data_IF_577582274952
#
_entry.id   IF_577582274952
#
_cell.length_a   1.000
_cell.length_b   1.000
_cell.length_c   1.000
_cell.angle_alpha   90.00
_cell.angle_beta   90.00
_cell.angle_gamma   90.00
#
_symmetry.space_group_name_H-M   'P 1'
#
loop_
_entity.id
_entity.type
_entity.pdbx_description
1 polymer ?
#
# COMPACT_ATOMS: atom_id res chain seq x y z
N UNK A 1 -3.58 20.32 -13.04
CA UNK A 1 -2.77 19.95 -11.92
C UNK A 1 -1.66 19.02 -12.32
N UNK A 2 -0.13 19.25 -11.65
CA UNK A 2 0.83 18.43 -12.22
C UNK A 2 0.91 17.23 -11.69
N UNK A 3 1.28 16.26 -12.12
CA UNK A 3 1.88 15.12 -11.69
C UNK A 3 3.35 15.27 -10.52
N UNK A 4 3.90 16.55 -10.47
CA UNK A 4 4.90 17.13 -9.32
C UNK A 4 4.30 17.31 -8.34
N UNK A 5 2.79 17.84 -8.10
CA UNK A 5 2.10 17.80 -6.88
C UNK A 5 1.81 16.43 -6.02
N UNK A 6 1.72 15.54 -7.09
CA UNK A 6 1.16 13.99 -6.58
C UNK A 6 2.35 13.56 -6.06
N UNK A 7 3.59 13.90 -6.42
CA UNK A 7 5.09 13.38 -6.35
C UNK A 7 5.43 14.18 -4.82
N UNK A 8 4.74 15.21 -4.69
CA UNK A 8 5.24 15.85 -3.56
C UNK A 8 4.23 15.50 -2.00
N UNK A 9 3.13 15.34 -2.59
CA UNK A 9 2.13 14.18 -1.98
C UNK A 9 2.64 13.10 -1.16
N UNK A 10 3.58 12.50 -1.97
CA UNK A 10 3.51 10.98 -1.65
C UNK A 10 5.34 11.31 -1.19
N UNK A 11 6.04 12.29 -1.63
CA UNK A 11 7.59 12.32 -0.86
C UNK A 11 7.40 12.75 0.63
N UNK A 12 5.73 13.74 0.77
CA UNK A 12 5.98 14.28 2.08
C UNK A 12 5.01 12.95 3.21
N UNK A 13 4.08 12.48 2.59
CA UNK A 13 3.30 11.16 3.09
C UNK A 13 3.80 9.91 3.16
N UNK A 14 4.78 9.50 2.19
CA UNK A 14 4.75 7.93 1.65
C UNK A 14 6.30 8.02 1.35
N UNK A 15 7.50 8.23 2.30
CA UNK A 15 8.78 8.54 1.59
C UNK A 15 9.48 7.27 1.28
N UNK A 16 9.20 6.36 1.51
CA UNK A 16 9.38 4.95 0.99
C UNK A 16 9.27 4.78 -0.57
N UNK A 17 7.28 5.04 -0.68
CA UNK A 17 7.28 4.85 -2.27
C UNK A 17 7.70 6.04 -3.23
N UNK A 18 7.87 7.01 -2.10
CA UNK A 18 8.54 8.35 -3.14
C UNK A 18 9.87 7.88 -3.75
N UNK A 19 10.78 7.09 -2.90
CA UNK A 19 12.78 7.09 -2.96
C UNK A 19 12.08 5.42 -4.40
N UNK A 20 10.96 4.61 -4.37
CA UNK A 20 10.93 3.78 -5.23
C UNK A 20 10.03 4.31 -6.40
N UNK A 21 9.10 4.95 -6.70
CA UNK A 21 9.02 5.80 -7.74
C UNK A 21 10.03 6.53 -8.51
N UNK A 22 11.16 7.05 -7.52
CA UNK A 22 11.66 7.34 -8.12
C UNK A 22 13.13 6.82 -8.62
N UNK A 23 13.06 5.72 -8.48
CA UNK A 23 14.35 4.38 -8.56
C UNK A 23 13.09 3.84 -10.17
N UNK A 24 11.90 4.53 -10.03
CA UNK A 24 11.62 3.67 -11.73
C UNK A 24 11.86 4.12 -12.96
N UNK A 25 11.64 3.83 -14.05
CA UNK A 25 11.46 4.76 -15.48
C UNK A 25 10.46 5.86 -15.11
N UNK A 26 10.82 6.84 -16.04
CA UNK A 26 10.38 8.04 -15.84
C UNK A 26 8.48 7.99 -16.62
N UNK A 27 8.19 6.85 -17.80
CA UNK A 27 6.96 6.33 -18.00
C UNK A 27 6.15 5.72 -16.78
N UNK A 28 6.87 5.03 -16.15
CA UNK A 28 6.42 4.44 -14.87
C UNK A 28 5.97 5.88 -13.59
N UNK A 29 6.47 6.69 -13.77
CA UNK A 29 6.33 7.33 -12.58
C UNK A 29 5.03 8.23 -12.83
N UNK A 30 4.94 8.43 -14.37
CA UNK A 30 3.46 9.20 -14.62
C UNK A 30 2.36 8.51 -13.98
N UNK A 31 2.27 6.84 -14.23
CA UNK A 31 1.40 5.99 -13.75
C UNK A 31 1.39 5.87 -11.87
N UNK A 32 2.72 5.78 -10.87
CA UNK A 32 2.64 5.58 -9.78
C UNK A 32 2.08 6.83 -8.71
N UNK A 33 2.82 7.69 -9.28
CA UNK A 33 2.78 9.19 -8.44
C UNK A 33 1.55 9.30 -8.20
N UNK A 34 0.49 9.03 -9.15
CA UNK A 34 -1.02 9.66 -8.99
C UNK A 34 -2.00 8.73 -7.82
N UNK A 35 -1.51 7.38 -8.54
CA UNK A 35 -1.83 5.96 -7.55
C UNK A 35 -1.30 6.53 -6.22
N UNK A 36 0.21 6.09 -6.32
CA UNK A 36 0.25 6.68 -4.39
C UNK A 36 0.25 7.94 -3.64
N UNK A 37 0.51 9.01 -4.66
CA UNK A 37 -0.92 10.28 -4.30
C UNK A 37 -2.46 10.03 -3.43
N UNK A 38 -2.78 9.35 -4.34
CA UNK A 38 -4.55 9.05 -3.99
C UNK A 38 -4.38 8.25 -2.69
N UNK A 39 -3.41 6.87 -2.72
CA UNK A 39 -3.26 6.12 -1.44
C UNK A 39 -2.88 7.10 -0.03
N UNK A 40 -2.17 7.79 -0.29
CA UNK A 40 -1.40 8.97 1.09
C UNK A 40 -2.61 9.91 1.47
N UNK A 41 -3.94 10.33 0.50
CA UNK A 41 -4.87 10.72 0.58
C UNK A 41 -6.11 10.01 0.95
N UNK A 42 -6.45 8.67 1.03
CA UNK A 42 -7.05 7.80 1.53
C UNK A 42 -6.23 7.02 2.85
N UNK A 43 -5.30 6.90 3.05
CA UNK A 43 -4.55 6.60 4.23
C UNK A 43 -4.39 7.17 5.36
N UNK A 44 -4.59 8.84 5.43
CA UNK A 44 -4.30 10.13 6.09
C UNK A 44 -6.05 10.10 6.67
N UNK A 45 -7.28 9.95 5.90
CA UNK A 45 -8.41 10.65 6.25
C UNK A 45 -8.54 10.25 7.47
N UNK A 46 -8.72 8.96 8.13
CA UNK A 46 -9.18 8.68 9.14
C UNK A 46 -8.25 9.30 10.63
N UNK A 47 -6.83 9.45 10.11
CA UNK A 47 -5.95 10.26 10.72
C UNK A 47 -5.87 12.04 11.44
N UNK A 48 -6.43 12.54 10.57
CA UNK A 48 -6.60 14.00 10.01
C UNK A 48 -7.36 14.56 11.03
N UNK A 49 -8.86 13.76 11.71
CA UNK A 49 -9.62 14.51 11.73
C UNK A 49 -9.80 14.10 13.04
N UNK A 50 -10.53 14.81 14.11
CA UNK A 50 -11.14 13.64 15.83
C UNK A 50 -12.10 13.18 15.55
N UNK A 51 -13.01 13.42 14.59
CA UNK A 51 -14.99 12.99 14.67
C UNK A 51 -14.64 11.27 13.56
N UNK A 52 -15.51 10.32 13.61
CA UNK A 52 -15.70 8.97 12.62
C UNK A 52 -16.41 9.76 11.78
N UNK A 53 -17.52 10.57 11.72
CA UNK A 53 -17.89 10.85 10.53
C UNK A 53 -17.71 11.53 9.55
N UNK A 54 -16.72 12.15 10.05
CA UNK A 54 -15.81 13.55 9.09
C UNK A 54 -15.02 12.92 8.51
N UNK A 55 -14.41 11.38 8.95
CA UNK A 55 -13.60 10.70 8.65
C UNK A 55 -13.97 9.84 7.63
N UNK A 56 -15.31 9.41 7.37
CA UNK A 56 -16.03 8.31 7.07
C UNK A 56 -16.31 9.25 6.00
N UNK A 57 -16.88 10.83 5.89
CA UNK A 57 -17.42 11.57 5.05
C UNK A 57 -15.97 11.87 3.98
N UNK A 58 -14.93 12.16 4.16
CA UNK A 58 -13.74 12.03 3.37
C UNK A 58 -13.13 10.90 2.94
N UNK A 59 -13.22 9.68 3.33
CA UNK A 59 -13.09 8.24 2.46
C UNK A 59 -14.42 8.18 1.30
N UNK A 60 -15.89 8.45 1.86
CA UNK A 60 -16.83 8.46 0.92
C UNK A 60 -16.41 9.92 -0.05
N UNK A 61 -16.19 10.97 -0.11
CA UNK A 61 -15.72 11.74 -1.44
C UNK A 61 -14.75 11.14 -1.95
N UNK A 62 -13.49 9.87 -1.51
CA UNK A 62 -12.81 9.66 -2.24
C UNK A 62 -13.47 8.23 -3.21
N UNK A 63 -14.42 7.76 -2.56
CA UNK A 63 -15.07 6.89 -3.15
C UNK A 63 -16.23 6.99 -4.30
N UNK A 64 -16.93 8.39 -4.25
CA UNK A 64 -17.39 9.07 -5.91
C UNK A 64 -16.96 9.56 -6.59
N UNK A 65 -15.39 10.00 -5.94
CA UNK A 65 -14.49 10.60 -7.53
C UNK A 65 -14.19 9.19 -8.25
N UNK A 66 -13.98 7.93 -7.78
CA UNK A 66 -13.48 6.78 -8.08
C UNK A 66 -14.25 6.38 -9.21
N UNK A 67 -15.94 6.54 -9.15
CA UNK A 67 -16.86 6.17 -9.52
C UNK A 67 -17.44 7.31 -10.72
N UNK A 68 -16.76 8.52 -10.53
CA UNK A 68 -16.99 9.60 -11.25
C UNK A 68 -16.36 9.20 -12.68
N UNK A 69 -14.63 8.76 -12.29
CA UNK A 69 -13.32 8.34 -13.02
C UNK A 69 -13.96 7.05 -14.02
N UNK A 70 -14.73 5.92 -13.12
CA UNK A 70 -15.06 4.89 -13.82
C UNK A 70 -16.37 4.97 -14.82
N UNK A 71 -17.00 6.15 -14.76
CA UNK A 71 -18.04 6.21 -15.54
C UNK A 71 -17.93 7.35 -16.60
N UNK A 72 -16.58 8.05 -16.75
CA UNK A 72 -16.02 8.85 -17.41
C UNK A 72 -16.93 10.52 -17.74
N UNK A 73 -17.44 10.95 -15.97
CA UNK A 73 -18.13 11.85 -16.15
C UNK A 73 -17.67 12.78 -15.89
N UNK A 74 -18.10 13.76 -14.97
CA UNK A 74 -17.38 15.13 -14.46
C UNK A 74 -16.58 14.47 -13.33
N UNK A 75 -15.05 14.54 -13.04
CA UNK A 75 -14.75 13.87 -11.91
C UNK A 75 -14.44 15.26 -10.76
N UNK A 76 -14.60 15.32 -9.76
CA UNK A 76 -14.56 15.95 -8.77
C UNK A 76 -13.35 16.98 -8.52
N UNK A 77 -13.30 18.22 -8.78
CA UNK A 77 -11.86 18.62 -8.48
C UNK A 77 -10.79 18.38 -7.28
N UNK A 78 -10.11 18.30 -7.71
CA UNK A 78 -8.48 17.68 -6.66
C UNK A 78 -7.55 17.44 -7.42
N UNK A 79 -6.11 18.51 -6.34
CA UNK A 79 -4.65 18.07 -6.88
C UNK A 79 -4.20 16.76 -7.60
N UNK A 80 -4.88 15.70 -6.99
CA UNK A 80 -4.69 13.90 -7.12
C UNK A 80 -5.64 13.49 -8.43
N UNK A 81 -6.94 14.16 -8.22
CA UNK A 81 -7.93 13.23 -8.95
C UNK A 81 -7.58 13.69 -10.72
N UNK A 82 -7.31 14.69 -10.37
CA UNK A 82 -7.02 15.49 -12.53
C UNK A 82 -6.27 14.40 -13.00
N UNK A 83 -4.60 13.70 -12.42
CA UNK A 83 -3.88 13.38 -13.06
C UNK A 83 -4.08 11.79 -12.38
N UNK A 84 -4.92 11.45 -11.49
CA UNK A 84 -5.84 10.11 -11.58
C UNK A 84 -6.40 9.46 -12.99
N UNK A 85 -7.26 10.53 -12.30
CA UNK A 85 -8.42 10.38 -13.94
C UNK A 85 -7.45 10.23 -15.36
N UNK A 86 -6.64 10.32 -15.70
CA UNK A 86 -5.66 10.46 -16.73
C UNK A 86 -5.10 9.02 -16.84
N UNK A 87 -4.54 8.33 -15.71
CA UNK A 87 -4.28 7.19 -15.82
C UNK A 87 -5.26 5.96 -15.65
N UNK A 88 -6.05 6.06 -14.55
CA UNK A 88 -7.07 5.38 -14.89
C UNK A 88 -7.77 4.62 -15.62
N UNK A 89 -8.46 3.06 -15.91
CA UNK A 89 -9.30 2.71 -16.52
C UNK A 89 -10.52 2.65 -15.43
N UNK A 90 -11.53 2.55 -16.02
CA UNK A 90 -12.81 1.72 -15.27
C UNK A 90 -12.87 0.56 -14.65
N UNK A 91 -11.36 -0.53 -14.78
CA UNK A 91 -11.72 -1.25 -13.82
C UNK A 91 -10.62 -0.99 -13.06
N UNK A 92 -9.64 -0.27 -13.09
CA UNK A 92 -8.95 0.05 -11.76
C UNK A 92 -9.79 1.18 -11.13
N UNK A 93 -10.29 1.73 -11.47
CA UNK A 93 -11.16 2.98 -10.44
C UNK A 93 -12.27 2.52 -9.66
N UNK A 94 -12.66 1.01 -10.60
CA UNK A 94 -14.08 0.28 -9.42
C UNK A 94 -13.02 -0.37 -8.60
N UNK A 95 -11.79 -0.96 -8.85
CA UNK A 95 -10.85 -2.06 -8.17
C UNK A 95 -10.18 -0.80 -6.76
N UNK A 96 -10.00 0.08 -7.16
CA UNK A 96 -9.47 0.76 -5.96
C UNK A 96 -10.33 1.23 -5.39
N UNK A 97 -11.74 1.38 -5.59
CA UNK A 97 -13.34 1.98 -4.41
C UNK A 97 -12.92 0.49 -3.15
N UNK A 98 -12.83 -0.53 -3.50
CA UNK A 98 -12.19 -1.44 -2.11
C UNK A 98 -10.88 -0.91 -1.44
N UNK A 99 -9.77 -0.36 -1.59
CA UNK A 99 -8.84 0.69 -0.91
C UNK A 99 -9.05 1.76 -0.12
N UNK A 100 -9.94 2.20 -0.44
CA UNK A 100 -10.78 3.07 0.12
C UNK A 100 -11.62 2.62 1.60
N UNK A 101 -12.75 1.26 0.91
CA UNK A 101 -13.52 0.89 1.74
C UNK A 101 -12.67 -0.11 2.77
N UNK A 102 -11.42 -0.72 2.97
CA UNK A 102 -10.96 -1.02 3.89
C UNK A 102 -10.62 -0.13 5.10
N UNK A 103 -9.91 1.22 4.75
CA UNK A 103 -9.55 2.06 5.41
C UNK A 103 -11.01 2.51 6.18
N UNK A 104 -12.22 2.54 6.25
CA UNK A 104 -13.10 2.48 7.34
C UNK A 104 -12.97 1.74 8.51
N UNK A 105 -11.83 0.63 8.55
CA UNK A 105 -11.55 -0.27 9.66
C UNK A 105 -10.76 0.71 10.61
N UNK A 106 -9.87 2.05 9.43
CA UNK A 106 -8.90 2.81 10.07
C UNK A 106 -9.65 3.99 10.59
N UNK A 107 -11.39 4.07 10.87
CA UNK A 107 -11.93 4.78 11.47
C UNK A 107 -12.06 5.08 13.13
N UNK A 108 -12.63 3.40 13.34
CA UNK A 108 -12.74 3.07 14.51
C UNK A 108 -11.71 2.33 15.11
N UNK A 109 -11.96 2.25 16.54
CA UNK A 109 -10.96 1.43 17.36
C UNK A 109 -11.30 0.10 17.87
N UNK A 110 -12.28 -0.62 17.28
CA UNK A 110 -12.69 -1.92 17.22
C UNK A 110 -11.94 -2.42 16.63
N UNK A 111 -11.19 -4.11 17.34
CA UNK A 111 -10.70 -5.24 16.47
C UNK A 111 -10.95 -5.51 15.16
N UNK A 112 -10.45 -6.04 14.44
CA UNK A 112 -10.59 -6.79 13.50
C UNK A 112 -11.78 -7.82 13.89
N UNK A 113 -12.53 -7.95 13.14
CA UNK A 113 -13.59 -8.80 13.52
C UNK A 113 -13.33 -10.60 13.18
N UNK A 114 -12.52 -10.74 12.40
CA UNK A 114 -11.86 -11.93 12.12
C UNK A 114 -10.68 -12.42 11.34
N UNK A 115 -9.73 -13.45 11.17
CA UNK A 115 -8.70 -13.55 10.47
C UNK A 115 -9.66 -13.55 8.90
N UNK A 116 -10.17 -13.40 8.53
CA UNK A 116 -10.61 -13.54 6.86
C UNK A 116 -10.52 -11.48 6.82
N UNK A 117 -11.04 -10.80 7.50
CA UNK A 117 -11.15 -9.47 7.74
C UNK A 117 -9.68 -9.17 8.23
N UNK A 118 -8.69 -9.85 8.61
CA UNK A 118 -7.63 -9.49 8.91
C UNK A 118 -6.52 -9.04 7.42
N UNK A 119 -6.77 -10.68 6.56
CA UNK A 119 -6.13 -10.69 5.53
C UNK A 119 -6.79 -9.70 4.34
N UNK A 120 -8.25 -9.37 4.31
CA UNK A 120 -8.63 -8.84 2.93
C UNK A 120 -8.43 -7.29 3.45
N UNK A 121 -8.20 -7.11 4.49
CA UNK A 121 -7.29 -5.41 4.92
C UNK A 121 -6.03 -5.15 4.12
N UNK A 122 -5.10 -5.96 4.00
CA UNK A 122 -4.20 -6.45 2.91
C UNK A 122 -4.55 -6.63 1.78
N UNK A 123 -5.04 -7.72 1.44
CA UNK A 123 -5.48 -7.91 0.50
C UNK A 123 -6.21 -6.73 -0.86
N UNK A 124 -7.27 -6.48 -0.52
CA UNK A 124 -8.03 -5.12 -1.28
C UNK A 124 -7.57 -3.73 -0.63
N UNK A 125 -6.22 -3.42 0.40
CA UNK A 125 -6.22 -2.68 0.80
C UNK A 125 -4.54 -2.38 -0.44
N UNK A 126 -2.84 -2.50 0.42
CA UNK A 126 -2.11 -2.30 -0.53
C UNK A 126 -1.71 -3.53 -1.47
N UNK A 127 -2.42 -4.30 -1.34
CA UNK A 127 -2.15 -5.65 -2.44
C UNK A 127 -2.94 -5.11 -3.90
N UNK A 128 -3.95 -4.43 -4.20
CA UNK A 128 -4.89 -4.08 -4.44
C UNK A 128 -4.37 -3.34 -5.35
N UNK A 129 -3.26 -2.19 -4.55
CA UNK A 129 -2.89 -0.78 -4.96
C UNK A 129 -1.55 -1.08 -6.11
N UNK A 130 -0.62 -2.20 -5.52
CA UNK A 130 0.27 -2.84 -5.93
C UNK A 130 -0.15 -3.39 -7.50
N UNK A 131 -1.33 -4.30 -7.28
CA UNK A 131 -2.07 -4.71 -8.53
C UNK A 131 -2.29 -4.02 -9.63
N UNK A 132 -3.06 -3.00 -9.19
CA UNK A 132 -3.71 -1.77 -10.43
C UNK A 132 -2.24 -1.05 -10.84
N UNK A 133 -1.56 -0.75 -10.11
CA UNK A 133 0.00 -0.16 -10.57
C UNK A 133 0.77 -0.69 -11.42
N UNK A 134 0.83 -2.54 -11.06
CA UNK A 134 1.75 -3.38 -12.43
C UNK A 134 0.70 -3.45 -13.52
N UNK A 135 -1.00 -3.64 -13.31
CA UNK A 135 -1.89 -3.82 -14.50
C UNK A 135 -1.16 -2.86 -15.52
N UNK A 136 -1.97 -1.43 -14.91
CA UNK A 136 -1.63 -0.27 -15.86
C UNK A 136 -0.34 -0.10 -16.39
N UNK A 137 0.90 -0.34 -15.89
CA UNK A 137 2.30 -1.06 -16.80
C UNK A 137 2.29 -1.72 -17.58
N UNK A 138 1.51 -2.52 -17.75
CA UNK A 138 1.32 -4.09 -18.86
C UNK A 138 1.60 -4.95 -17.99
N UNK A 139 1.37 -5.65 -17.07
CA UNK A 139 1.22 -6.74 -16.32
C UNK A 139 0.41 -7.64 -16.76
N UNK A 140 0.36 -8.51 -17.30
CA UNK A 140 -0.58 -10.10 -17.64
C UNK A 140 -1.30 -10.25 -16.63
N UNK A 141 -2.54 -10.51 -16.55
CA UNK A 141 -3.50 -10.95 -15.79
C UNK A 141 -3.41 -11.76 -14.99
N UNK A 142 -2.79 -13.31 -15.44
CA UNK A 142 -2.03 -14.14 -14.83
C UNK A 142 -1.01 -14.05 -13.65
N UNK A 143 -0.27 -12.70 -13.42
CA UNK A 143 0.42 -12.55 -12.82
C UNK A 143 -0.51 -11.93 -11.74
N UNK A 144 -1.58 -11.73 -11.58
CA UNK A 144 -2.53 -11.04 -10.98
C UNK A 144 -2.42 -11.68 -9.30
N UNK A 145 -2.77 -13.05 -9.23
CA UNK A 145 -2.16 -13.50 -7.84
C UNK A 145 -0.75 -13.59 -7.19
N UNK A 146 0.40 -13.79 -8.33
CA UNK A 146 1.51 -13.85 -7.60
C UNK A 146 1.65 -12.37 -6.47
N UNK A 147 0.85 -10.73 -7.82
CA UNK A 147 1.51 -9.36 -7.34
C UNK A 147 0.60 -9.50 -5.84
N UNK A 148 -0.50 -9.90 -6.11
CA UNK A 148 -1.32 -9.57 -4.86
C UNK A 148 -0.93 -10.40 -3.67
N UNK A 149 -0.11 -11.51 -3.70
CA UNK A 149 0.67 -12.41 -2.92
C UNK A 149 1.89 -11.37 -2.38
N UNK A 150 2.22 -10.97 -3.08
CA UNK A 150 3.77 -9.65 -3.25
C UNK A 150 3.12 -8.58 -2.14
N UNK A 151 2.07 -8.09 -2.88
CA UNK A 151 1.88 -6.49 -1.96
C UNK A 151 1.37 -6.42 -0.67
N UNK A 152 0.28 -8.36 -0.57
CA UNK A 152 -0.24 -8.20 0.71
C UNK A 152 1.13 -8.45 1.86
N UNK A 153 1.84 -9.19 1.98
CA UNK A 153 3.38 -9.56 2.24
C UNK A 153 4.11 -7.99 2.57
N UNK A 154 4.10 -7.04 1.81
CA UNK A 154 4.58 -5.83 1.91
C UNK A 154 3.83 -4.54 2.87
N UNK A 155 2.38 -5.06 2.37
CA UNK A 155 1.32 -3.86 3.27
C UNK A 155 1.51 -4.90 5.02
N UNK A 156 1.28 -6.18 5.34
CA UNK A 156 1.78 -6.82 6.33
C UNK A 156 2.92 -6.25 6.78
N UNK A 157 4.05 -6.49 6.23
CA UNK A 157 5.66 -5.66 7.07
C UNK A 157 5.63 -3.98 7.20
N UNK A 158 4.65 -3.33 6.72
CA UNK A 158 4.57 -1.96 6.83
C UNK A 158 3.82 -1.77 7.74
N UNK A 159 2.59 -2.92 8.14
CA UNK A 159 1.84 -2.34 9.33
C UNK A 159 1.98 -2.99 10.41
N UNK A 160 2.57 -3.93 10.76
CA UNK A 160 3.95 -4.43 11.58
C UNK A 160 4.68 -3.75 12.54
N UNK A 161 4.97 -3.10 11.35
CA UNK A 161 6.24 -1.88 12.20
C UNK A 161 5.01 -0.38 12.64
N UNK A 162 3.73 -0.50 12.08
CA UNK A 162 3.00 0.60 12.42
C UNK A 162 1.92 -0.32 13.98
N UNK A 163 2.14 -0.78 14.19
CA UNK A 163 1.32 -1.47 15.18
C UNK A 163 1.96 -0.94 16.68
N UNK A 164 2.85 -0.85 17.10
CA UNK A 164 3.38 0.02 18.26
C UNK A 164 2.56 1.81 18.48
N UNK A 165 2.70 2.44 17.28
CA UNK A 165 1.67 3.60 17.29
C UNK A 165 0.47 3.11 17.26
N UNK A 166 0.16 2.42 16.73
CA UNK A 166 -1.35 2.02 16.87
C UNK A 166 -2.28 1.85 17.82
N UNK A 167 -1.02 0.75 19.12
CA UNK A 167 -1.53 0.73 20.38
C UNK A 167 -1.77 1.40 21.11
N UNK A 168 -0.69 2.37 20.63
CA UNK A 168 -0.49 4.08 21.71
C UNK A 168 -1.66 4.75 21.31
N UNK A 169 -2.25 4.50 20.45
CA UNK A 169 -3.57 5.32 19.94
C UNK A 169 -4.98 4.42 20.48
N UNK A 170 -4.79 3.72 20.98
CA UNK A 170 -5.92 2.99 21.86
C UNK A 170 -6.70 1.87 20.67
N UNK A 171 -5.80 1.88 19.67
CA UNK A 171 -6.44 0.19 18.56
C UNK A 171 -5.93 -0.78 19.25
N UNK A 172 -6.84 -1.90 18.66
CA UNK A 172 -6.42 -3.30 18.46
C UNK A 172 -6.09 -3.95 17.15
N UNK A 173 -4.82 -3.62 17.09
CA UNK A 173 -4.37 -3.73 15.26
C UNK A 173 -4.51 -5.48 15.09
N UNK A 174 -4.08 -6.59 16.16
CA UNK A 174 -3.49 -7.73 15.81
C UNK A 174 -5.03 -8.66 16.43
N UNK A 175 -5.25 -9.57 15.41
CA UNK A 175 -6.08 -10.90 15.88
C UNK A 175 -5.25 -11.65 16.56
N UNK A 176 -3.75 -11.76 16.57
CA UNK A 176 -3.41 -13.18 17.20
C UNK A 176 -1.67 -11.50 17.77
N UNK A 177 -1.57 -10.92 18.47
CA UNK A 177 -0.54 -9.87 19.25
C UNK A 177 0.66 -11.28 19.79
N UNK A 178 0.39 -12.51 20.03
CA UNK A 178 1.44 -13.11 20.45
C UNK A 178 2.76 -13.40 19.87
N UNK A 179 3.92 -13.51 20.54
CA UNK A 179 5.16 -14.01 20.02
C UNK A 179 5.61 -14.92 18.47
N UNK A 180 4.61 -15.93 19.12
CA UNK A 180 4.18 -16.58 18.18
C UNK A 180 3.77 -16.53 17.06
N UNK A 181 2.27 -15.84 17.13
CA UNK A 181 1.57 -15.27 16.10
C UNK A 181 2.33 -14.18 15.31
N UNK A 182 2.92 -13.58 15.55
CA UNK A 182 3.75 -12.57 15.05
C UNK A 182 4.98 -13.07 14.45
N UNK A 183 5.80 -14.29 14.46
CA UNK A 183 6.63 -15.20 14.21
C UNK A 183 5.91 -15.83 12.63
N UNK A 184 4.97 -16.95 12.79
CA UNK A 184 3.94 -16.99 12.24
C UNK A 184 3.54 -16.19 10.72
N UNK A 185 2.53 -15.14 11.27
CA UNK A 185 2.17 -13.54 10.68
C UNK A 185 3.38 -13.41 9.71
N UNK A 186 4.90 -12.97 10.21
CA UNK A 186 6.04 -12.64 9.28
C UNK A 186 6.36 -13.86 8.19
N UNK A 187 6.84 -15.22 9.05
CA UNK A 187 7.25 -16.01 7.79
C UNK A 187 6.10 -16.27 7.10
N UNK A 188 4.71 -16.69 7.05
CA UNK A 188 3.41 -17.11 5.90
C UNK A 188 3.78 -15.90 5.36
N UNK A 189 3.63 -14.51 5.56
CA UNK A 189 3.58 -13.40 4.26
C UNK A 189 4.54 -13.83 3.45
N UNK A 190 6.26 -13.82 4.40
CA UNK A 190 7.24 -13.84 3.58
C UNK A 190 7.44 -15.24 2.33
N UNK A 191 6.76 -16.00 2.64
CA UNK A 191 6.28 -17.30 1.96
C UNK A 191 5.49 -16.96 0.67
N UNK A 192 4.40 -17.03 1.16
CA UNK A 192 3.47 -16.27 0.00
C UNK A 192 4.15 -15.16 -1.16
N UNK A 193 4.77 -13.99 -0.05
CA UNK A 193 5.44 -13.32 -1.32
C UNK A 193 6.45 -13.75 -2.72
N UNK A 194 6.51 -14.94 -2.24
CA UNK A 194 7.52 -16.13 -2.92
C UNK A 194 8.87 -15.17 -3.92
N UNK A 195 9.51 -14.94 -4.68
CA UNK A 195 10.90 -14.35 -5.21
C UNK A 195 10.27 -13.31 -6.31
N UNK A 196 10.84 -12.11 -5.94
CA UNK A 196 10.96 -10.89 -6.48
C UNK A 196 11.62 -11.50 -8.19
N UNK A 197 12.71 -12.32 -8.05
CA UNK A 197 12.78 -13.04 -9.21
C UNK A 197 11.61 -13.65 -10.23
N UNK A 198 11.24 -14.48 -9.79
CA UNK A 198 9.94 -14.82 -10.19
C UNK A 198 8.62 -14.38 -11.35
N UNK A 199 8.52 -13.44 -10.28
CA UNK A 199 7.47 -11.96 -10.55
C UNK A 199 8.29 -11.21 -11.91
N UNK A 200 9.34 -11.26 -11.72
CA UNK A 200 9.99 -10.00 -12.76
C UNK A 200 10.14 -10.43 -13.81
N UNK A 201 10.35 -12.01 -13.92
CA UNK A 201 10.36 -12.71 -15.07
C UNK A 201 8.61 -13.28 -15.59
N UNK A 202 7.79 -12.89 -14.93
CA UNK A 202 6.36 -13.06 -15.37
C UNK A 202 6.33 -11.62 -15.85
N UNK A 203 6.84 -10.81 -15.91
CA UNK A 203 6.68 -9.07 -16.72
C UNK A 203 7.56 -8.27 -17.26
N UNK A 204 6.40 -7.76 -18.23
CA UNK A 204 7.36 -6.47 -18.73
C UNK A 204 8.42 -5.78 -18.31
N UNK A 205 9.18 -5.08 -18.48
CA UNK A 205 10.39 -4.48 -17.64
C UNK A 205 9.28 -2.94 -16.99
N UNK A 206 8.54 -2.06 -17.50
CA UNK A 206 7.45 -1.36 -17.35
C UNK A 206 6.78 -1.95 -15.64
N UNK A 207 6.24 -3.03 -16.00
CA UNK A 207 5.10 -3.12 -15.25
C UNK A 207 6.10 -3.66 -13.78
N UNK A 208 7.15 -4.29 -14.39
CA UNK A 208 8.07 -4.23 -12.95
C UNK A 208 8.60 -3.44 -11.90
N UNK A 209 7.93 -1.80 -12.50
CA UNK A 209 8.29 -0.67 -11.26
C UNK A 209 7.60 -0.50 -10.43
N UNK A 210 6.07 -1.74 -10.34
CA UNK A 210 5.53 -1.17 -9.56
C UNK A 210 5.97 -1.99 -8.38
N UNK A 211 6.32 -3.48 -8.33
CA UNK A 211 7.36 -3.84 -7.05
C UNK A 211 8.32 -3.56 -6.69
N UNK A 212 8.80 -1.98 -7.17
CA UNK A 212 9.70 -1.19 -6.50
C UNK A 212 9.68 -1.14 -5.32
N UNK A 213 8.16 -0.90 -5.02
CA UNK A 213 8.28 -0.30 -2.98
C UNK A 213 8.16 -1.39 -2.38
N UNK A 214 8.61 -2.52 -2.85
CA UNK A 214 8.92 -4.17 -1.90
C UNK A 214 9.97 -4.46 -1.55
N UNK A 215 11.13 -3.13 -1.63
CA UNK A 215 12.33 -4.04 -1.50
C UNK A 215 12.85 -4.07 -0.14
N UNK A 216 12.46 -3.17 0.76
CA UNK A 216 12.65 -3.77 2.18
C UNK A 216 11.63 -4.80 2.93
N UNK A 217 10.55 -5.05 2.05
CA UNK A 217 10.01 -5.81 2.96
C UNK A 217 10.60 -7.28 3.44
N UNK A 218 11.11 -8.50 2.22
CA UNK A 218 11.62 -9.39 3.22
C UNK A 218 12.11 -8.96 4.08
N UNK A 219 13.46 -8.48 4.42
CA UNK A 219 14.65 -8.34 5.64
C UNK A 219 14.05 -7.78 6.49
N UNK A 220 12.70 -6.90 6.89
CA UNK A 220 11.87 -6.39 7.62
C UNK A 220 11.10 -7.95 8.03
N UNK A 221 10.27 -8.50 7.67
CA UNK A 221 9.79 -9.85 8.05
C UNK A 221 10.53 -10.86 8.30
N UNK A 222 11.93 -10.99 8.15
CA UNK A 222 12.81 -12.01 8.46
C UNK A 222 13.38 -11.07 9.74
N UNK A 223 13.39 -9.75 10.22
CA UNK A 223 13.78 -9.10 11.56
C UNK A 223 12.75 -9.52 12.27
N UNK A 224 11.14 -9.51 11.78
CA UNK A 224 10.09 -9.75 12.57
C UNK A 224 9.90 -11.53 13.35
N UNK A 225 10.48 -12.13 12.51
CA UNK A 225 10.46 -13.25 12.50
C UNK A 225 11.43 -13.68 13.72
N UNK A 226 12.69 -13.52 13.62
CA UNK A 226 13.80 -13.19 14.52
C UNK A 226 13.52 -12.52 16.09
N UNK A 227 13.35 -11.20 15.66
CA UNK A 227 13.19 -10.51 16.73
C UNK A 227 11.58 -9.59 16.97
N UNK A 228 10.71 -10.68 17.17
CA UNK A 228 9.22 -10.11 16.92
C UNK A 228 8.85 -9.22 18.16
N UNK A 229 9.28 -8.79 19.53
CA UNK A 229 9.49 -7.78 20.60
C UNK A 229 9.56 -6.38 19.63
N UNK A 230 10.23 -6.18 18.36
CA UNK A 230 10.69 -5.09 17.78
C UNK A 230 9.37 -4.63 17.52
N UNK A 231 8.43 -4.87 16.92
CA UNK A 231 6.78 -4.70 16.91
C UNK A 231 6.21 -4.20 17.92
N UNK A 232 6.03 -4.50 19.03
CA UNK A 232 5.70 -3.97 20.47
C UNK A 232 6.77 -2.67 20.84
N UNK A 233 8.06 -2.76 20.86
CA UNK A 233 9.10 -1.48 20.71
C UNK A 233 8.79 -0.74 19.92
N UNK A 234 8.45 -0.97 19.03
CA UNK A 234 8.19 0.48 17.84
C UNK A 234 9.73 0.41 17.19
N UNK A 235 10.13 -0.89 16.68
CA UNK A 235 11.79 -0.76 16.15
C UNK A 235 11.93 -1.52 15.37
N UNK A 236 10.75 -1.88 14.65
CA UNK A 236 10.70 -2.67 13.54
C UNK A 236 11.19 -1.60 12.04
N UNK A 237 11.71 -2.31 11.28
CA UNK A 237 13.07 -1.64 10.13
C UNK A 237 14.26 -1.73 9.78
N UNK A 238 14.61 -1.15 8.91
CA UNK A 238 16.06 -1.18 8.38
C UNK A 238 16.71 0.06 8.45
N UNK A 239 17.80 0.39 9.02
CA UNK A 239 19.01 1.90 8.87
C UNK A 239 18.48 2.42 7.52
N UNK A 240 18.37 4.09 7.46
CA UNK A 240 18.13 4.51 6.09
C UNK A 240 19.27 4.36 5.29
N UNK A 241 20.52 4.03 5.65
CA UNK A 241 21.86 3.76 5.05
C UNK A 241 21.42 2.29 4.37
N UNK A 242 21.68 1.60 4.86
CA UNK A 242 21.21 0.26 4.29
C UNK A 242 19.62 -0.29 3.38
N UNK A 243 18.71 0.55 3.50
CA UNK A 243 17.43 0.87 2.65
C UNK A 243 17.68 1.38 1.39
N UNK A 244 18.40 2.96 1.38
CA UNK A 244 19.07 3.37 -0.16
C UNK A 244 20.14 1.96 -0.29
N UNK A 245 21.12 1.88 -0.09
CA UNK A 245 21.72 0.75 -0.64
C UNK A 245 21.54 -0.35 -1.50
N UNK A 246 19.94 -0.85 -0.76
CA UNK A 246 19.52 -2.13 -1.23
C UNK A 246 18.59 -1.68 -2.22
N UNK A 247 18.17 -0.54 -2.38
CA UNK A 247 17.07 -0.38 -3.01
C UNK A 247 17.56 -0.13 -4.58
N UNK A 248 18.80 0.49 -4.81
CA UNK A 248 20.01 0.55 -5.84
C UNK A 248 20.48 -0.38 -6.38
N UNK A 249 20.60 -1.31 -5.48
CA UNK A 249 20.68 -2.86 -5.98
C UNK A 249 19.26 -4.05 -6.83
N UNK A 250 18.27 -2.92 -6.51
CA UNK A 250 17.24 -3.54 -6.65
C UNK A 250 16.38 -2.87 -8.22
N UNK A 251 16.31 -1.28 -8.19
CA UNK A 251 16.19 -0.79 -9.20
C UNK A 251 17.26 -1.56 -10.28
#
# INVERSE_FOLDING_TARGET
MSLNACAAIVEKGDPERFMAAMAAPVEARRILFPLYAFNVEVARAPWVTEGPMIAEMRLQWWRDALEEIATGGAVRRHEVTTPLAEVLDAQSARALDQVVAVRRWDVYKDPFEDEQHFVAYFRKGGAELMWQAARLLGAPEDMRVPVLNYGAAIAVSRYLAAVCALEASGRVPLINGTREGLVTLALNSAADAGTIRSLRKGMPKLAQAALLEGWAAKPVLKQIASEPQRVADGTVGISPFRSKVRLLRWS
#
